data_IF_572640783239
#
_entry.id   IF_572640783239
#
_cell.length_a   1.000
_cell.length_b   1.000
_cell.length_c   1.000
_cell.angle_alpha   90.00
_cell.angle_beta   90.00
_cell.angle_gamma   90.00
#
_symmetry.space_group_name_H-M   'P 1'
#
loop_
_entity.id
_entity.type
_entity.pdbx_description
1 polymer ?
#
# COMPACT_ATOMS: atom_id res chain seq x y z
N UNK A 1 -40.46 18.70 53.75
CA UNK A 1 -39.70 17.64 53.95
C UNK A 1 -39.10 16.98 52.76
N UNK A 2 -37.49 16.77 52.92
CA UNK A 2 -36.48 15.89 51.84
C UNK A 2 -37.02 14.81 50.74
N UNK A 3 -36.30 14.49 49.63
CA UNK A 3 -35.26 14.41 49.11
C UNK A 3 -35.55 13.74 47.48
N UNK A 4 -35.19 14.44 46.34
CA UNK A 4 -34.74 13.34 45.84
C UNK A 4 -33.92 14.18 44.43
N UNK A 5 -32.43 13.52 44.37
CA UNK A 5 -31.52 14.10 43.43
C UNK A 5 -31.35 13.61 42.09
N UNK A 6 -30.43 14.42 41.15
CA UNK A 6 -29.52 13.76 40.32
C UNK A 6 -29.97 13.32 38.75
N UNK A 7 -29.15 14.05 38.13
CA UNK A 7 -28.75 13.48 37.14
C UNK A 7 -29.27 12.88 35.69
N UNK A 8 -28.97 13.07 34.86
CA UNK A 8 -28.09 13.35 33.74
C UNK A 8 -28.58 13.93 32.43
N UNK A 9 -27.25 14.88 32.25
CA UNK A 9 -26.25 14.60 31.44
C UNK A 9 -26.81 14.81 29.75
N UNK A 10 -26.22 16.16 29.38
CA UNK A 10 -25.69 16.16 27.88
C UNK A 10 -26.20 15.46 26.98
N UNK A 11 -27.10 16.62 26.27
CA UNK A 11 -27.67 15.94 24.75
C UNK A 11 -26.38 15.50 23.97
N UNK A 12 -26.20 14.36 23.80
CA UNK A 12 -25.12 14.03 22.83
C UNK A 12 -24.71 14.71 21.29
N UNK A 13 -23.60 15.13 21.70
CA UNK A 13 -22.75 15.55 20.29
C UNK A 13 -22.95 14.39 19.32
N UNK A 14 -23.79 14.38 18.75
CA UNK A 14 -23.74 13.90 17.10
C UNK A 14 -22.51 14.57 16.08
N UNK A 15 -21.01 13.94 16.64
CA UNK A 15 -20.45 13.93 15.89
C UNK A 15 -20.40 12.45 14.89
N UNK A 16 -21.26 13.03 13.89
CA UNK A 16 -20.79 11.88 12.72
C UNK A 16 -19.43 11.75 12.28
N UNK A 17 -18.62 10.64 13.05
CA UNK A 17 -18.01 10.08 12.67
C UNK A 17 -17.90 9.71 11.19
N UNK A 18 -17.74 10.94 10.06
CA UNK A 18 -18.18 10.42 8.53
C UNK A 18 -16.51 9.43 8.51
N UNK A 19 -16.67 8.27 7.91
CA UNK A 19 -16.18 7.06 7.82
C UNK A 19 -15.29 8.13 6.63
N UNK A 20 -14.06 8.18 6.44
CA UNK A 20 -13.28 8.74 5.83
C UNK A 20 -12.29 7.66 5.43
N UNK A 21 -13.33 8.02 3.85
CA UNK A 21 -13.05 6.67 3.21
C UNK A 21 -11.60 6.93 2.74
N UNK A 22 -10.58 5.79 2.21
CA UNK A 22 -9.20 6.25 1.85
C UNK A 22 -9.45 6.49 0.41
N UNK A 23 -8.52 7.75 0.49
CA UNK A 23 -8.73 8.14 -1.01
C UNK A 23 -7.60 7.55 -1.83
N UNK A 24 -8.12 6.96 -3.24
CA UNK A 24 -7.58 6.55 -3.97
C UNK A 24 -5.78 7.42 -3.60
N UNK A 25 -4.72 6.50 -4.00
CA UNK A 25 -3.62 6.97 -4.04
C UNK A 25 -3.07 7.02 -5.65
N UNK A 26 -2.66 8.11 -6.07
CA UNK A 26 -2.56 8.41 -7.72
C UNK A 26 -0.68 8.42 -7.61
N UNK A 27 -0.76 8.02 -8.95
CA UNK A 27 0.38 7.38 -9.09
C UNK A 27 1.78 8.43 -8.63
N UNK A 28 1.46 9.66 -9.19
CA UNK A 28 2.36 10.74 -8.16
C UNK A 28 2.31 10.96 -6.63
N UNK A 29 1.74 10.42 -6.42
CA UNK A 29 1.29 10.52 -4.71
C UNK A 29 2.25 9.27 -4.33
N UNK A 30 2.20 8.21 -5.22
CA UNK A 30 2.49 6.75 -4.63
C UNK A 30 4.29 7.09 -4.70
N UNK A 31 4.62 7.59 -6.07
CA UNK A 31 6.40 8.00 -6.39
C UNK A 31 6.97 8.74 -5.17
N UNK A 32 5.94 9.96 -4.92
CA UNK A 32 6.64 10.97 -3.49
C UNK A 32 6.89 9.92 -2.47
N UNK A 33 6.24 9.61 -2.18
CA UNK A 33 6.34 8.31 -0.53
C UNK A 33 7.00 7.54 -1.26
N UNK A 34 7.53 6.54 -2.47
CA UNK A 34 8.51 5.74 -2.51
C UNK A 34 9.66 6.25 -2.81
N UNK A 35 10.03 7.56 -2.37
CA UNK A 35 10.68 8.13 -2.57
C UNK A 35 11.34 8.48 -4.09
N UNK A 36 10.85 8.60 -4.67
CA UNK A 36 10.71 8.77 -6.38
C UNK A 36 10.32 10.54 -6.67
N UNK A 37 10.93 10.71 -7.52
CA UNK A 37 10.64 12.46 -7.79
C UNK A 37 9.98 12.11 -8.98
N UNK A 38 8.70 12.12 -9.09
CA UNK A 38 7.55 12.40 -10.31
C UNK A 38 7.69 13.03 -11.75
N UNK A 39 9.01 13.91 -11.39
CA UNK A 39 8.98 15.11 -12.52
C UNK A 39 10.33 14.84 -12.82
N UNK A 40 10.80 13.66 -13.04
CA UNK A 40 12.55 12.69 -13.25
C UNK A 40 11.91 11.98 -14.36
N UNK A 41 12.33 12.40 -15.71
CA UNK A 41 12.51 11.30 -16.28
C UNK A 41 12.81 9.70 -16.19
N UNK A 42 14.10 9.87 -15.63
CA UNK A 42 14.81 8.70 -15.04
C UNK A 42 14.41 7.70 -14.51
N UNK A 43 13.69 8.91 -13.38
CA UNK A 43 12.47 8.00 -12.43
C UNK A 43 10.90 7.09 -12.71
N UNK A 44 10.83 8.23 -13.64
CA UNK A 44 9.59 7.70 -14.20
C UNK A 44 10.46 6.14 -14.83
N UNK A 45 10.95 6.13 -15.63
CA UNK A 45 11.30 4.96 -16.14
C UNK A 45 11.61 3.38 -15.70
N UNK A 46 12.11 4.03 -14.36
CA UNK A 46 12.34 3.09 -13.11
C UNK A 46 11.06 2.84 -12.54
N UNK A 47 10.26 3.65 -12.11
CA UNK A 47 8.91 3.36 -11.68
C UNK A 47 8.06 2.26 -13.08
N UNK A 48 8.47 2.62 -14.11
CA UNK A 48 7.79 1.61 -15.84
C UNK A 48 8.29 0.48 -15.04
N UNK A 49 9.65 0.07 -14.86
CA UNK A 49 10.32 -1.03 -14.72
C UNK A 49 9.80 -1.67 -13.77
N UNK A 50 9.55 -1.02 -12.47
CA UNK A 50 9.07 -1.83 -11.14
C UNK A 50 7.22 -2.43 -11.39
N UNK A 51 6.67 -1.76 -12.53
CA UNK A 51 5.20 -2.42 -12.69
C UNK A 51 5.52 -3.64 -13.73
N UNK A 52 6.48 -3.55 -14.37
CA UNK A 52 6.63 -4.43 -15.26
C UNK A 52 6.89 -5.81 -14.33
N UNK A 53 7.86 -5.62 -13.66
CA UNK A 53 8.27 -5.93 -12.33
C UNK A 53 6.99 -7.20 -11.96
N UNK A 54 6.12 -5.87 -11.37
CA UNK A 54 5.70 -6.78 -10.57
C UNK A 54 4.09 -7.50 -11.38
N UNK A 55 4.16 -7.05 -12.62
CA UNK A 55 3.17 -7.64 -13.99
C UNK A 55 3.61 -9.35 -13.67
N UNK A 56 4.47 -9.08 -14.24
CA UNK A 56 5.10 -10.33 -14.09
C UNK A 56 5.26 -11.33 -13.09
N UNK A 57 5.28 -10.77 -11.40
CA UNK A 57 4.93 -11.54 -10.63
C UNK A 57 3.38 -11.91 -10.22
N UNK A 58 2.52 -11.51 -10.98
CA UNK A 58 1.06 -11.55 -10.49
C UNK A 58 0.45 -12.44 -11.48
N UNK A 59 0.85 -12.78 -12.70
CA UNK A 59 0.90 -13.48 -13.69
C UNK A 59 0.64 -15.25 -13.32
N UNK A 60 1.38 -15.48 -12.31
CA UNK A 60 1.00 -16.95 -11.80
C UNK A 60 0.05 -17.18 -10.22
N UNK A 61 -0.77 -15.70 -9.78
CA UNK A 61 -1.57 -15.24 -9.48
C UNK A 61 -2.97 -15.29 -9.73
N UNK A 62 -3.53 -16.36 -10.74
CA UNK A 62 -4.76 -16.36 -11.17
C UNK A 62 -5.47 -17.16 -10.71
N UNK A 63 -5.74 -17.27 -9.12
CA UNK A 63 -6.93 -17.76 -8.56
C UNK A 63 -7.79 -16.46 -7.64
N UNK A 64 -8.86 -15.98 -7.55
CA UNK A 64 -9.24 -15.03 -6.97
C UNK A 64 -10.25 -15.80 -6.06
N UNK A 65 -10.30 -16.03 -4.80
CA UNK A 65 -9.36 -14.19 -3.88
C UNK A 65 -7.99 -15.02 -4.09
N UNK A 66 -6.77 -13.95 -4.29
CA UNK A 66 -5.96 -14.07 -3.66
C UNK A 66 -5.08 -14.57 -2.45
N UNK A 67 -5.17 -15.82 -2.30
CA UNK A 67 -4.34 -16.18 -0.71
C UNK A 67 -3.00 -15.72 -0.17
N UNK A 68 -3.03 -14.32 0.85
CA UNK A 68 -2.25 -14.25 1.67
C UNK A 68 -0.84 -14.69 1.42
N UNK A 69 -1.06 -15.78 1.48
CA UNK A 69 0.18 -16.97 1.66
C UNK A 69 1.18 -16.78 0.31
N UNK A 70 0.47 -16.69 -0.97
CA UNK A 70 0.75 -17.13 -2.21
C UNK A 70 1.13 -15.20 -2.57
N UNK A 71 0.60 -14.38 -2.18
CA UNK A 71 0.88 -12.93 -2.42
C UNK A 71 1.89 -12.55 -1.89
N UNK A 72 2.69 -13.01 -0.59
CA UNK A 72 3.72 -12.94 0.22
C UNK A 72 4.55 -13.93 -0.27
N UNK A 73 4.70 -15.04 -0.82
CA UNK A 73 5.67 -15.85 -1.91
C UNK A 73 6.18 -14.93 -3.22
N UNK A 74 4.72 -14.46 -4.04
CA UNK A 74 4.95 -13.83 -5.07
C UNK A 74 5.74 -12.56 -4.94
N UNK A 75 5.61 -11.86 -3.51
CA UNK A 75 5.99 -10.59 -3.13
C UNK A 75 7.94 -10.61 -2.74
N UNK A 76 8.23 -12.17 -2.23
CA UNK A 76 9.47 -12.90 -1.95
C UNK A 76 9.93 -12.81 -3.40
N UNK A 77 9.79 -13.68 -4.09
CA UNK A 77 10.17 -13.53 -5.58
C UNK A 77 10.62 -12.43 -6.52
N UNK A 78 9.38 -11.35 -6.34
CA UNK A 78 10.06 -10.50 -7.30
C UNK A 78 10.92 -9.65 -6.29
N UNK A 79 11.32 -9.62 -5.38
CA UNK A 79 12.14 -8.69 -4.35
C UNK A 79 13.43 -9.71 -5.00
N UNK A 80 13.41 -10.61 -4.53
CA UNK A 80 14.69 -11.80 -5.22
C UNK A 80 15.05 -11.41 -6.80
N UNK A 81 14.42 -11.28 -7.82
CA UNK A 81 14.53 -10.96 -8.91
C UNK A 81 14.68 -9.76 -9.34
N UNK A 82 14.00 -9.31 -8.93
CA UNK A 82 14.07 -7.62 -9.09
C UNK A 82 15.28 -7.16 -9.93
N UNK A 83 15.72 -6.17 -10.35
CA UNK A 83 16.97 -5.35 -10.86
C UNK A 83 17.64 -4.77 -10.00
N UNK A 84 19.06 -4.66 -9.73
CA UNK A 84 19.57 -4.41 -9.06
C UNK A 84 19.11 -3.12 -9.14
N UNK A 85 18.46 -1.39 -10.00
CA UNK A 85 17.95 -0.43 -10.00
C UNK A 85 16.68 -0.20 -9.35
N UNK A 86 15.37 -1.47 -9.27
CA UNK A 86 14.20 -1.36 -8.78
C UNK A 86 14.51 -2.05 -7.22
N UNK A 87 15.32 -2.93 -7.18
CA UNK A 87 16.22 -3.40 -5.50
C UNK A 87 16.30 -2.23 -4.59
N UNK A 88 17.34 -1.26 -5.07
CA UNK A 88 17.54 -0.35 -4.70
C UNK A 88 16.54 0.48 -4.06
N UNK A 89 15.34 0.85 -4.63
CA UNK A 89 14.04 1.57 -4.58
C UNK A 89 13.29 0.83 -3.31
N UNK A 90 13.22 -0.65 -3.28
CA UNK A 90 12.57 -1.89 -2.36
C UNK A 90 13.53 -1.77 -0.48
N UNK A 91 14.74 -1.84 -1.39
CA UNK A 91 15.52 -1.73 0.39
C UNK A 91 15.34 -0.39 0.90
N UNK A 92 15.65 0.80 0.18
CA UNK A 92 15.72 2.43 0.78
C UNK A 92 13.90 2.87 1.38
N UNK A 93 13.49 2.18 0.54
CA UNK A 93 12.06 3.19 1.19
C UNK A 93 10.85 1.55 1.39
N UNK A 94 11.00 0.66 1.32
CA UNK A 94 9.88 -0.52 1.27
C UNK A 94 9.73 -0.78 2.99
N UNK A 95 10.86 -0.64 4.19
CA UNK A 95 10.97 -1.02 5.10
C UNK A 95 10.27 -0.02 6.14
N UNK A 96 10.22 1.36 5.58
CA UNK A 96 9.87 2.63 5.89
C UNK A 96 8.43 2.97 6.87
N UNK A 97 7.69 2.15 6.13
CA UNK A 97 6.02 1.91 6.69
C UNK A 97 5.28 0.77 7.22
N UNK A 98 6.37 -0.12 6.95
CA UNK A 98 5.85 -1.89 7.05
C UNK A 98 5.85 -1.88 8.48
N UNK A 99 5.07 -2.61 9.05
CA UNK A 99 4.58 -3.53 10.69
C UNK A 99 5.06 -4.37 10.30
N UNK A 100 4.96 -5.40 9.53
CA UNK A 100 5.78 -6.82 9.06
C UNK A 100 7.05 -7.01 8.01
N UNK A 101 8.04 -7.85 9.15
CA UNK A 101 9.07 -7.47 8.70
C UNK A 101 8.78 -8.41 6.78
N UNK A 102 9.72 -8.35 6.44
CA UNK A 102 9.30 -8.69 5.05
C UNK A 102 8.56 -8.45 3.73
N UNK A 103 7.38 -7.59 4.35
CA UNK A 103 6.42 -7.14 3.73
C UNK A 103 7.02 -5.31 3.23
N UNK A 104 7.61 -5.58 2.16
CA UNK A 104 7.88 -4.75 1.31
C UNK A 104 6.33 -3.97 0.93
N UNK A 105 5.83 -2.50 1.31
CA UNK A 105 4.75 -1.91 0.91
C UNK A 105 4.73 -1.42 -0.67
N UNK A 106 5.97 -1.12 -1.04
CA UNK A 106 5.97 -0.47 -2.51
C UNK A 106 5.69 -1.75 -3.40
N UNK A 107 6.24 -2.48 -3.60
CA UNK A 107 5.95 -4.48 -4.04
C UNK A 107 4.49 -4.61 -3.62
N UNK A 108 4.33 -4.42 -2.80
CA UNK A 108 2.59 -4.92 -2.59
C UNK A 108 1.73 -4.07 -2.91
N UNK A 109 2.07 -2.57 -2.84
CA UNK A 109 1.33 -2.04 -3.62
C UNK A 109 1.62 -1.82 -5.32
N UNK A 110 2.40 -1.71 -5.87
CA UNK A 110 2.71 -2.23 -7.27
C UNK A 110 1.60 -3.59 -7.62
N UNK A 111 1.82 -4.50 -6.83
CA UNK A 111 1.49 -6.23 -7.31
C UNK A 111 -0.39 -5.84 -7.06
N UNK A 112 -0.81 -4.97 -6.51
CA UNK A 112 -2.61 -4.71 -6.56
C UNK A 112 -2.85 -4.07 -7.97
N UNK A 113 -2.15 -3.07 -8.33
CA UNK A 113 -2.19 -2.30 -9.45
C UNK A 113 -2.06 -3.10 -10.03
N UNK A 114 -1.16 -3.87 -10.42
CA UNK A 114 -1.20 -5.19 -11.24
C UNK A 114 -2.12 -5.99 -11.41
N UNK A 115 -2.72 -6.49 -10.39
CA UNK A 115 -3.67 -7.44 -10.42
C UNK A 115 -5.24 -7.05 -10.45
N UNK A 116 -5.46 -5.61 -10.40
CA UNK A 116 -6.41 -4.98 -10.80
C UNK A 116 -6.40 -4.42 -12.24
N UNK A 117 -5.59 -4.75 -13.45
CA UNK A 117 -4.99 -4.73 -14.95
C UNK A 117 -5.50 -6.15 -15.50
N UNK A 118 -5.82 -7.01 -14.24
CA UNK A 118 -5.79 -8.28 -15.20
C UNK A 118 -7.41 -8.69 -14.62
#
# INVERSE_FOLDING_TARGET
>A
MAKTECSQESSRRTETAQKRRPTPVSEKMFLSIAGLNPDSEQEHRLYLLMKIEALHAVQDLNSRPVEESRLRQAMSMLYQSASPETRRVYNLYGDAVSASPGDNWIIRWLMWQALAQI
#
